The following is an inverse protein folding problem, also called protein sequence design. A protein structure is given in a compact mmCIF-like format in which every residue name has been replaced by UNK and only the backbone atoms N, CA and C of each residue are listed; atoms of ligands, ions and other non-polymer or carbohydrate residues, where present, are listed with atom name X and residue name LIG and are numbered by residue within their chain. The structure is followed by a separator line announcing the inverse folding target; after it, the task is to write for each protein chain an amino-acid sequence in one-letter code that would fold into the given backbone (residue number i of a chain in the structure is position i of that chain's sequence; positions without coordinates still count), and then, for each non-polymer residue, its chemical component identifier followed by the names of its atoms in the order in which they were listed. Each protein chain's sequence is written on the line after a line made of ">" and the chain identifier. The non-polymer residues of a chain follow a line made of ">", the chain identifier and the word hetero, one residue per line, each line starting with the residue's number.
data_IF_336168736370
#
_entry.id   IF_336168736370
#
_cell.length_a   1.000
_cell.length_b   1.000
_cell.length_c   1.000
_cell.angle_alpha   90.00
_cell.angle_beta   90.00
_cell.angle_gamma   90.00
#
_symmetry.space_group_name_H-M   'P 1'
#
loop_
_entity.id
_entity.type
_entity.pdbx_description
1 polymer ?
#
# COMPACT_ATOMS: atom_id res chain seq x y z
N UNK A 1 -13.02 -0.47 -15.78
CA UNK A 1 -13.23 -0.96 -14.00
C UNK A 1 -11.49 -1.84 -14.13
N UNK A 2 -11.73 -2.95 -14.91
CA UNK A 2 -10.37 -4.15 -15.15
C UNK A 2 -9.26 -3.17 -15.02
N UNK A 3 -8.93 -2.17 -15.52
CA UNK A 3 -7.48 -1.16 -15.36
C UNK A 3 -7.42 -0.82 -14.20
N UNK A 4 -8.68 -0.38 -13.20
CA UNK A 4 -8.63 0.21 -11.80
C UNK A 4 -8.44 -1.14 -11.26
N UNK A 5 -8.72 -2.21 -11.40
CA UNK A 5 -8.49 -3.84 -10.77
C UNK A 5 -6.59 -3.89 -10.64
N UNK A 6 -6.53 -3.84 -12.06
CA UNK A 6 -5.12 -4.28 -12.01
C UNK A 6 -4.08 -3.17 -11.57
N UNK A 7 -4.54 -1.69 -11.52
CA UNK A 7 -3.72 -0.58 -10.34
C UNK A 7 -3.59 -1.38 -9.16
N UNK A 8 -4.91 -1.96 -8.66
CA UNK A 8 -4.85 -2.02 -7.21
C UNK A 8 -4.27 -3.28 -7.11
N UNK A 9 -3.98 -4.12 -7.96
CA UNK A 9 -3.46 -5.73 -8.22
C UNK A 9 -1.90 -5.55 -7.79
N UNK A 10 -1.47 -4.66 -8.80
CA UNK A 10 -0.21 -4.00 -8.44
C UNK A 10 0.43 -3.19 -7.37
N UNK A 11 -0.28 -2.53 -6.90
CA UNK A 11 0.18 -2.13 -5.32
C UNK A 11 -0.25 -3.21 -4.36
N UNK A 12 -0.20 -3.61 -4.17
CA UNK A 12 -1.09 -4.52 -3.03
C UNK A 12 0.59 -5.89 -3.25
N UNK A 13 0.67 -6.34 -4.61
CA UNK A 13 2.23 -6.63 -4.84
C UNK A 13 3.18 -6.03 -4.84
N UNK A 14 3.33 -4.52 -5.06
CA UNK A 14 4.37 -3.62 -4.48
C UNK A 14 4.53 -3.71 -2.93
N UNK A 15 3.43 -3.67 -1.91
CA UNK A 15 3.54 -3.58 -0.77
C UNK A 15 3.95 -4.88 -0.49
N UNK A 16 3.55 -6.15 -0.73
CA UNK A 16 4.31 -7.00 -0.40
C UNK A 16 5.42 -7.35 -0.32
N UNK A 17 5.81 -6.87 -1.22
CA UNK A 17 7.89 -6.86 -1.54
C UNK A 17 8.37 -6.25 -0.45
N UNK A 18 7.73 -5.20 0.29
CA UNK A 18 8.47 -4.24 0.97
C UNK A 18 7.68 -4.52 2.67
N UNK A 19 6.97 -5.45 2.84
CA UNK A 19 6.80 -5.59 4.03
C UNK A 19 7.68 -6.03 5.20
N UNK A 20 7.89 -6.03 6.28
CA UNK A 20 8.60 -6.83 7.22
C UNK A 20 8.69 -8.65 6.76
N UNK A 21 10.24 -8.93 6.53
CA UNK A 21 10.24 -10.54 5.79
C UNK A 21 9.29 -10.64 4.76
N UNK A 22 9.60 -9.52 3.77
CA UNK A 22 9.41 -9.76 2.03
C UNK A 22 10.63 -9.99 1.89
N UNK A 23 10.95 -10.12 0.11
CA UNK A 23 11.56 -10.44 -0.57
C UNK A 23 12.90 -8.99 -0.74
N UNK A 24 12.27 -7.79 -0.56
CA UNK A 24 13.31 -6.86 -0.81
C UNK A 24 13.18 -5.90 0.55
N UNK A 25 12.41 -5.80 1.83
CA UNK A 25 12.76 -5.65 2.84
C UNK A 25 14.18 -6.20 3.39
N UNK A 26 15.20 -5.28 3.76
CA UNK A 26 16.74 -5.72 4.14
C UNK A 26 16.95 -4.92 5.74
N UNK A 27 15.71 -4.18 6.49
CA UNK A 27 15.93 -3.58 7.53
C UNK A 27 15.79 -5.58 8.56
N UNK A 28 16.33 -4.89 9.39
CA UNK A 28 15.98 -6.29 11.11
C UNK A 28 15.51 -5.79 12.21
N UNK A 29 13.74 -6.08 11.46
CA UNK A 29 13.00 -6.08 13.01
C UNK A 29 12.56 -7.02 14.13
N UNK A 30 14.09 -8.01 14.13
CA UNK A 30 13.84 -8.97 15.38
C UNK A 30 13.84 -8.60 16.69
N UNK A 31 14.38 -7.42 16.54
CA UNK A 31 14.82 -6.61 18.14
C UNK A 31 13.30 -5.65 18.26
N UNK A 32 12.16 -5.45 17.33
CA UNK A 32 11.33 -4.91 17.47
C UNK A 32 9.87 -5.60 17.91
N UNK A 33 9.94 -5.42 19.48
CA UNK A 33 9.00 -5.97 20.30
C UNK A 33 7.30 -5.55 21.03
N UNK A 34 6.73 -6.04 20.62
CA UNK A 34 5.44 -4.68 21.61
C UNK A 34 4.04 -4.75 20.32
N UNK A 35 3.06 -3.59 21.14
CA UNK A 35 1.87 -3.48 20.38
C UNK A 35 2.67 -2.33 18.90
N UNK A 36 3.19 -1.94 18.84
CA UNK A 36 3.36 -0.91 17.83
C UNK A 36 4.13 -1.53 16.38
N UNK A 37 4.86 -2.69 16.67
CA UNK A 37 4.94 -3.74 15.84
C UNK A 37 4.08 -4.43 15.20
N UNK A 38 3.24 -5.05 16.33
CA UNK A 38 2.02 -6.33 15.74
C UNK A 38 0.91 -5.74 14.96
N UNK A 39 0.76 -4.26 15.90
CA UNK A 39 -0.26 -3.54 15.43
C UNK A 39 -0.48 -2.78 13.99
N UNK A 40 1.01 -2.59 13.74
CA UNK A 40 1.82 -2.53 12.04
C UNK A 40 1.46 -3.57 11.33
N UNK A 41 1.98 -4.69 11.54
CA UNK A 41 1.90 -5.71 10.79
C UNK A 41 0.57 -6.30 10.13
N UNK A 42 -0.25 -5.90 11.62
CA UNK A 42 -1.88 -6.42 11.56
C UNK A 42 -2.89 -5.39 10.26
N UNK A 43 -2.55 -4.22 10.72
CA UNK A 43 -2.70 -2.77 9.48
C UNK A 43 -2.50 -3.10 7.98
N UNK A 44 -0.69 -3.73 7.71
CA UNK A 44 -0.51 -4.19 6.77
C UNK A 44 -1.55 -5.49 5.99
N UNK A 45 -1.23 -6.31 6.65
CA UNK A 45 -2.04 -7.37 6.35
C UNK A 45 -3.52 -7.04 6.12
N UNK A 46 -4.22 -6.43 7.00
CA UNK A 46 -5.63 -6.04 6.52
C UNK A 46 -5.73 -4.87 5.31
N UNK A 47 -4.64 -3.93 5.07
CA UNK A 47 -4.56 -3.32 4.17
C UNK A 47 -4.42 -4.54 2.75
N UNK A 48 -3.63 -5.07 2.82
CA UNK A 48 -3.82 -6.43 1.84
C UNK A 48 -4.54 -7.19 1.33
N UNK A 49 -5.55 -7.28 2.20
CA UNK A 49 -6.43 -8.64 1.98
C UNK A 49 -7.98 -7.38 2.06
N UNK A 50 -7.74 -6.23 1.90
CA UNK A 50 -9.03 -5.69 1.68
C UNK A 50 -8.69 -5.10 -0.32
N UNK A 51 -7.29 -4.87 -0.23
CA UNK A 51 -7.18 -4.31 -1.54
C UNK A 51 -7.11 -5.61 -2.64
N UNK A 52 -7.23 -6.82 -2.25
CA UNK A 52 -7.89 -7.92 -3.06
C UNK A 52 -9.03 -8.10 -3.47
N UNK A 53 -9.80 -7.59 -1.83
CA UNK A 53 -11.38 -7.88 -2.10
C UNK A 53 -11.31 -6.26 -2.74
N UNK A 54 -10.75 -5.49 -3.03
CA UNK A 54 -11.80 -4.37 -3.53
C UNK A 54 -11.03 -4.56 -5.04
N UNK A 55 -9.98 -5.55 -5.88
CA UNK A 55 -9.89 -5.73 -7.19
C UNK A 55 -11.16 -6.66 -7.23
N UNK A 56 -11.67 -7.00 -6.61
CA UNK A 56 -12.93 -8.20 -6.83
C UNK A 56 -14.13 -7.49 -7.35
N UNK A 57 -14.27 -6.75 -6.22
CA UNK A 57 -15.25 -5.58 -6.73
C UNK A 57 -15.41 -4.71 -7.60
N UNK A 58 -14.15 -4.19 -8.15
CA UNK A 58 -14.10 -3.63 -9.38
C UNK A 58 -14.04 -4.46 -10.27
N UNK A 59 -14.02 -6.03 -10.47
CA UNK A 59 -14.31 -6.64 -11.63
C UNK A 59 -15.64 -6.80 -11.60
N UNK A 60 -16.51 -6.67 -10.60
CA UNK A 60 -17.98 -6.77 -10.68
C UNK A 60 -18.41 -5.61 -10.19
N UNK A 61 -18.11 -4.49 -10.96
CA UNK A 61 -18.38 -2.92 -10.93
C UNK A 61 -19.34 -2.64 -9.44
N UNK A 62 -18.85 -2.86 -8.28
CA UNK A 62 -19.83 -2.94 -7.02
C UNK A 62 -20.07 -1.39 -7.42
N UNK A 63 -21.21 -0.58 -7.05
CA UNK A 63 -21.28 1.02 -6.47
C UNK A 63 -20.17 1.58 -5.63
N UNK A 64 -20.06 0.59 -4.21
CA UNK A 64 -18.54 1.21 -3.92
C UNK A 64 -17.09 1.31 -3.77
N UNK A 65 -16.85 0.34 -5.04
CA UNK A 65 -15.67 0.05 -5.57
C UNK A 65 -14.76 1.04 -5.57
N UNK A 66 -14.98 2.48 -6.29
CA UNK A 66 -14.44 3.24 -6.50
C UNK A 66 -13.85 3.87 -5.45
N UNK A 67 -15.48 4.06 -4.39
CA UNK A 67 -14.96 4.91 -3.16
C UNK A 67 -13.89 4.27 -2.28
N UNK A 68 -14.05 2.46 -2.12
CA UNK A 68 -13.18 1.85 -1.25
C UNK A 68 -11.24 1.85 -1.63
N UNK A 69 -11.63 2.03 -2.93
CA UNK A 69 -10.13 2.35 -4.11
C UNK A 69 -9.73 3.53 -3.45
N UNK A 70 -10.19 4.81 -3.27
CA UNK A 70 -9.51 5.92 -2.81
C UNK A 70 -8.94 5.86 -1.49
N UNK A 71 -9.98 5.05 -0.60
CA UNK A 71 -9.61 4.87 0.35
C UNK A 71 -8.03 4.13 0.73
N UNK A 72 -8.18 2.81 -0.05
CA UNK A 72 -6.69 2.06 0.32
C UNK A 72 -5.42 2.84 -0.55
N UNK A 73 -5.95 3.35 -1.66
CA UNK A 73 -4.64 4.48 -2.50
C UNK A 73 -3.84 5.54 -1.27
N UNK A 74 -5.15 6.96 -0.53
CA UNK A 74 -4.45 6.93 0.46
C UNK A 74 -3.94 6.59 1.81
N UNK A 75 -4.50 5.11 1.86
CA UNK A 75 -3.65 4.46 3.08
C UNK A 75 -2.23 3.41 2.59
N UNK A 76 -2.35 3.49 0.98
CA UNK A 76 -1.09 3.52 0.77
C UNK A 76 0.14 4.63 0.50
N UNK A 77 -0.46 5.34 0.40
CA UNK A 77 0.34 6.88 0.54
C UNK A 77 0.84 6.94 1.40
N UNK A 78 -0.05 6.98 2.89
CA UNK A 78 0.21 7.11 4.13
C UNK A 78 1.36 6.27 4.90
N UNK A 79 1.21 5.35 4.18
CA UNK A 79 1.83 4.40 4.81
C UNK A 79 3.55 4.48 4.22
N UNK A 80 3.69 4.59 3.27
CA UNK A 80 5.23 4.87 2.41
C UNK A 80 5.43 6.27 2.98
N UNK A 81 5.04 7.24 3.03
CA UNK A 81 5.39 8.62 3.65
C UNK A 81 5.87 8.50 4.95
N UNK A 82 5.23 7.90 5.86
CA UNK A 82 5.59 7.55 7.15
C UNK A 82 6.70 6.74 7.51
N UNK A 83 6.99 5.82 6.42
CA UNK A 83 7.92 4.76 6.22
C UNK A 83 9.78 5.67 5.72
N UNK A 84 9.08 6.67 5.49
CA UNK A 84 10.25 7.73 4.29
C UNK A 84 10.79 8.64 5.20
N UNK A 85 9.55 9.42 6.37
CA UNK A 85 9.51 9.91 7.29
C UNK A 85 10.46 9.46 8.81
N UNK A 86 10.79 8.14 8.59
CA UNK A 86 11.10 7.81 9.50
C UNK A 86 10.71 7.81 11.02
N UNK A 87 9.09 7.85 10.63
CA UNK A 87 8.06 7.47 12.00
C UNK A 87 8.06 5.91 12.68
N UNK A 88 8.53 5.31 11.72
CA UNK A 88 8.26 3.43 11.55
C UNK A 88 9.31 3.06 12.97
N UNK A 89 8.96 2.18 13.49
CA UNK A 89 9.60 1.80 14.51
C UNK A 89 11.56 1.64 13.89
N UNK A 90 12.28 2.61 14.48
CA UNK A 90 13.53 2.55 13.70
C UNK A 90 14.31 0.95 13.95
N UNK A 91 14.56 0.63 12.73
CA UNK A 91 15.36 -0.40 12.69
C UNK A 91 16.67 -0.20 12.86
N UNK A 92 17.59 -0.67 13.87
CA UNK A 92 19.19 0.07 14.09
C UNK A 92 20.01 -0.71 12.36
N UNK A 93 19.28 -0.73 11.13
CA UNK A 93 20.11 -0.89 10.25
C UNK A 93 19.29 -0.17 9.00
N UNK A 94 20.32 1.44 8.76
CA UNK A 94 19.81 2.16 7.91
C UNK A 94 19.14 1.40 6.58
N UNK A 95 18.15 2.22 6.02
CA UNK A 95 17.28 2.29 4.71
C UNK A 95 18.40 2.15 3.82
N UNK A 96 18.01 0.74 2.81
CA UNK A 96 19.06 0.86 1.33
C UNK A 96 18.69 1.76 0.80
N UNK A 97 19.52 2.22 -0.56
CA UNK A 97 19.15 3.19 -1.64
C UNK A 97 18.49 2.32 -2.62
N UNK A 98 17.98 1.31 -2.26
CA UNK A 98 17.05 0.39 -3.34
C UNK A 98 15.52 0.58 -3.11
N UNK A 99 15.60 0.48 -1.46
CA UNK A 99 14.81 0.32 -0.73
C UNK A 99 13.49 1.87 -0.70
N UNK A 100 14.93 2.72 -0.31
CA UNK A 100 13.99 3.98 -0.41
C UNK A 100 13.43 4.67 -2.41
N UNK A 101 14.01 4.01 -3.19
CA UNK A 101 13.90 4.24 -4.33
C UNK A 101 12.46 3.15 -4.80
N UNK A 102 11.87 1.91 -4.22
CA UNK A 102 11.24 1.36 -4.27
C UNK A 102 9.85 2.34 -3.62
N UNK A 103 10.12 2.56 -1.98
CA UNK A 103 9.04 3.74 -1.33
C UNK A 103 8.72 4.43 -2.50
N UNK A 104 9.12 5.09 -3.01
CA UNK A 104 8.80 6.69 -3.35
C UNK A 104 8.29 6.09 -5.03
N UNK A 105 8.21 4.69 -5.70
CA UNK A 105 7.79 4.59 -6.58
C UNK A 105 6.61 4.01 -6.33
N UNK A 106 6.59 3.41 -5.22
CA UNK A 106 5.27 2.66 -4.36
C UNK A 106 4.18 3.87 -3.93
N UNK A 107 4.62 5.02 -3.65
CA UNK A 107 4.19 5.96 -2.97
C UNK A 107 3.51 7.10 -3.93
N UNK A 108 4.18 6.92 -5.01
CA UNK A 108 3.64 7.63 -6.40
C UNK A 108 2.44 6.74 -7.03
N UNK A 109 2.82 5.23 -7.47
CA UNK A 109 2.40 4.65 -7.49
C UNK A 109 0.64 4.48 -6.88
N UNK A 110 0.34 4.85 -5.49
CA UNK A 110 -0.97 5.37 -4.56
C UNK A 110 -1.44 6.31 -5.27
N UNK A 111 -0.75 7.11 -5.62
CA UNK A 111 -1.04 8.76 -6.00
C UNK A 111 -1.87 8.31 -7.42
N UNK A 112 -0.76 8.02 -8.32
CA UNK A 112 -1.63 7.25 -9.62
C UNK A 112 -2.91 6.85 -9.44
N UNK A 113 -2.77 6.23 -8.58
CA UNK A 113 -4.72 4.68 -8.50
C UNK A 113 -5.13 5.91 -8.08
N UNK A 114 -5.10 6.95 -6.72
CA UNK A 114 -5.87 7.68 -6.19
C UNK A 114 -6.66 9.03 -7.50
N UNK A 115 -5.87 9.53 -8.33
CA UNK A 115 -6.14 10.19 -9.75
C UNK A 115 -6.67 9.22 -10.68
N UNK A 116 -6.45 8.17 -10.91
CA UNK A 116 -6.67 7.41 -11.95
C UNK A 116 -8.54 7.30 -11.93
N UNK A 117 -8.66 6.89 -10.18
CA UNK A 117 -10.04 6.26 -10.02
C UNK A 117 -10.99 7.35 -9.54
N UNK A 118 -10.32 8.71 -9.24
CA UNK A 118 -11.35 9.37 -9.35
C UNK A 118 -11.31 10.33 -10.77
N UNK A 119 -10.63 9.98 -11.64
CA UNK A 119 -11.05 10.39 -13.02
C UNK A 119 -12.02 9.43 -13.83
N UNK A 120 -12.46 8.15 -13.83
CA UNK A 120 -13.24 7.59 -13.80
C UNK A 120 -14.58 7.46 -13.34
N UNK A 121 -14.40 7.62 -11.79
CA UNK A 121 -15.35 7.84 -11.01
C UNK A 121 -16.59 9.16 -11.53
N UNK A 122 -15.91 10.25 -12.20
CA UNK A 122 -16.00 11.63 -12.49
C UNK A 122 -17.34 11.14 -13.95
N UNK A 123 -16.68 10.19 -14.50
CA UNK A 123 -16.94 10.17 -16.38
C UNK A 123 -18.08 9.53 -15.81
N UNK A 124 -18.35 8.15 -14.90
CA UNK A 124 -19.50 7.49 -15.19
C UNK A 124 -20.60 8.26 -14.19
N UNK A 125 -21.03 9.22 -14.20
CA UNK A 125 -21.70 9.56 -12.68
C UNK A 125 -22.54 10.79 -13.92
#
# INVERSE_FOLDING_TARGET
>A
MIIASLLVFFNVMLLAILVPGGPIENRDFSKLKGVVFWGFNLFLILLGVMSFITCYLLLIAHPNAIFITKIIAVLYFIVYIIDLAGIFPKSPTKMSKPLILFEIINGSMAVFLFLFVTAIGHIGS
#
